data_IF_552082375387
#
_entry.id   IF_552082375387
#
_cell.length_a   1.000
_cell.length_b   1.000
_cell.length_c   1.000
_cell.angle_alpha   90.00
_cell.angle_beta   90.00
_cell.angle_gamma   90.00
#
_symmetry.space_group_name_H-M   'P 1'
#
loop_
_entity.id
_entity.type
_entity.pdbx_description
1 polymer ?
#
# COMPACT_ATOMS: atom_id res chain seq x y z
N UNK A 1 -1.63 -7.62 -0.61
CA UNK A 1 -2.52 -6.53 -1.10
C UNK A 1 -3.28 -7.20 -2.55
N UNK A 2 -4.52 -7.18 -2.52
CA UNK A 2 -5.52 -8.43 -3.20
C UNK A 2 -4.80 -6.98 -4.58
N UNK A 3 -4.70 -8.45 -5.27
CA UNK A 3 -4.59 -7.55 -6.82
C UNK A 3 -5.71 -7.36 -7.91
N UNK A 4 -6.89 -8.15 -7.47
CA UNK A 4 -8.08 -8.28 -8.05
C UNK A 4 -8.73 -6.33 -8.04
N UNK A 5 -8.34 -6.30 -6.55
CA UNK A 5 -9.51 -5.05 -5.89
C UNK A 5 -8.70 -3.76 -6.49
N UNK A 6 -7.10 -4.05 -6.46
CA UNK A 6 -6.00 -2.96 -6.64
C UNK A 6 -6.44 -2.21 -7.64
N UNK A 7 -6.83 -0.82 -7.85
CA UNK A 7 -6.62 -0.34 -9.03
C UNK A 7 -5.72 0.20 -9.76
N UNK A 8 -4.13 0.37 -9.21
CA UNK A 8 -3.32 1.06 -9.42
C UNK A 8 -3.10 2.36 -9.11
N UNK A 9 -3.92 3.18 -8.33
CA UNK A 9 -4.34 4.60 -8.39
C UNK A 9 -3.16 5.15 -7.46
N UNK A 10 -2.36 4.79 -6.93
CA UNK A 10 -0.79 5.79 -6.99
C UNK A 10 -1.16 5.57 -5.30
N UNK A 11 -2.12 5.87 -4.83
CA UNK A 11 -2.36 6.71 -3.33
C UNK A 11 -1.36 6.08 -2.00
N UNK A 12 -1.27 4.55 -2.26
CA UNK A 12 -0.49 3.68 -1.04
C UNK A 12 0.73 4.10 -1.34
N UNK A 13 1.37 4.73 -2.47
CA UNK A 13 3.01 5.11 -2.71
C UNK A 13 3.05 6.48 -2.23
N UNK A 14 2.29 7.35 -2.55
CA UNK A 14 2.29 9.04 -2.45
C UNK A 14 1.99 9.35 -0.72
N UNK A 15 1.38 8.21 -0.27
CA UNK A 15 0.76 8.90 1.46
C UNK A 15 1.72 8.30 2.11
N UNK A 16 2.55 6.83 1.86
CA UNK A 16 3.21 6.32 2.85
C UNK A 16 4.61 6.78 3.07
N UNK A 17 4.93 7.30 4.84
CA UNK A 17 5.57 8.27 5.18
C UNK A 17 7.01 7.76 4.73
N UNK A 18 7.25 6.38 4.78
CA UNK A 18 8.53 5.80 5.11
C UNK A 18 8.89 4.96 3.58
N UNK A 19 7.78 5.67 2.90
CA UNK A 19 7.82 5.16 1.63
C UNK A 19 7.97 3.45 1.20
N UNK A 20 7.26 2.81 1.75
CA UNK A 20 7.44 1.12 1.41
C UNK A 20 7.31 0.92 0.57
N UNK A 21 6.45 1.59 -0.64
CA UNK A 21 6.09 1.56 -1.91
C UNK A 21 6.35 2.50 -3.01
N UNK A 22 6.96 1.81 -3.77
CA UNK A 22 7.49 2.53 -5.01
C UNK A 22 6.29 2.05 -6.07
N UNK A 23 6.46 3.42 -7.01
CA UNK A 23 5.71 3.60 -8.19
C UNK A 23 6.03 2.44 -9.59
N UNK A 24 5.45 1.47 -10.46
CA UNK A 24 5.59 0.30 -11.12
C UNK A 24 4.68 0.89 -12.58
N UNK A 25 4.99 0.71 -13.72
CA UNK A 25 3.93 1.15 -14.89
C UNK A 25 2.60 1.17 -14.48
N UNK A 26 2.31 2.38 -14.80
CA UNK A 26 0.82 2.41 -15.07
C UNK A 26 0.21 2.62 -13.26
N UNK A 27 0.79 2.94 -12.42
CA UNK A 27 0.82 3.53 -11.02
C UNK A 27 0.54 2.55 -10.31
N UNK A 28 1.13 1.17 -11.14
CA UNK A 28 1.11 -0.09 -9.99
C UNK A 28 2.00 -0.39 -8.50
N UNK A 29 1.83 -0.14 -7.50
CA UNK A 29 2.50 -0.03 -6.12
C UNK A 29 3.13 -1.44 -6.02
N UNK A 30 4.61 -1.23 -5.80
CA UNK A 30 5.70 -2.52 -5.56
C UNK A 30 6.08 -2.00 -3.81
N UNK A 31 6.04 -3.12 -3.51
CA UNK A 31 6.57 -3.18 -2.45
C UNK A 31 8.22 -3.60 -2.48
N UNK A 32 8.71 -2.54 -2.22
CA UNK A 32 10.32 -1.99 -2.27
C UNK A 32 10.89 -1.98 -1.10
N UNK A 33 10.14 -1.42 0.35
CA UNK A 33 11.15 -1.34 1.42
C UNK A 33 10.01 -1.53 2.87
N UNK A 34 9.46 -3.68 2.87
CA UNK A 34 8.88 -3.51 3.94
C UNK A 34 9.03 -3.35 4.91
N UNK A 35 10.40 -3.28 5.01
CA UNK A 35 11.21 -3.22 6.78
C UNK A 35 10.64 -2.14 7.24
N UNK A 36 10.57 -1.40 6.97
CA UNK A 36 10.40 0.36 6.85
C UNK A 36 8.99 0.28 7.21
N UNK A 37 7.99 -0.61 6.86
CA UNK A 37 6.54 -0.53 7.26
C UNK A 37 6.48 -0.87 9.21
N UNK A 38 6.05 0.62 9.28
CA UNK A 38 5.52 0.91 10.87
C UNK A 38 4.28 0.88 11.02
N UNK A 39 3.45 0.17 10.69
CA UNK A 39 2.05 -0.11 10.70
C UNK A 39 0.92 0.79 11.22
N UNK A 40 1.32 2.12 10.53
CA UNK A 40 0.94 3.37 10.65
C UNK A 40 -1.21 3.13 10.32
N UNK A 41 -0.79 1.82 9.22
CA UNK A 41 -2.77 2.03 9.19
C UNK A 41 -2.95 2.58 7.68
N UNK A 42 -2.32 3.98 7.25
CA UNK A 42 -2.68 4.98 6.52
C UNK A 42 -3.06 4.71 5.10
N UNK A 43 -2.27 3.49 4.70
CA UNK A 43 -2.50 3.09 3.34
C UNK A 43 -3.93 2.16 3.10
N UNK A 44 -4.15 1.24 4.73
CA UNK A 44 -5.43 0.77 4.19
C UNK A 44 -6.37 2.02 4.82
N UNK A 45 -6.94 2.74 5.66
CA UNK A 45 -7.59 4.13 5.46
C UNK A 45 -7.79 4.57 4.23
N UNK A 46 -6.92 4.42 3.49
CA UNK A 46 -6.86 5.84 2.13
C UNK A 46 -6.91 4.69 1.29
N UNK A 47 -6.71 3.29 0.87
CA UNK A 47 -7.25 2.89 -0.41
C UNK A 47 -8.70 2.49 -0.78
N UNK A 48 -9.44 3.20 -1.45
CA UNK A 48 -10.81 3.52 -2.31
C UNK A 48 -11.47 2.06 -2.20
N UNK A 49 -10.83 0.89 -2.69
CA UNK A 49 -11.14 -0.35 -2.78
C UNK A 49 -10.83 -1.05 -1.82
N UNK A 50 -10.33 -0.73 -0.69
CA UNK A 50 -9.80 -1.90 0.30
C UNK A 50 -8.84 -2.98 -0.67
N UNK A 51 -8.31 -3.20 -1.15
CA UNK A 51 -7.61 -3.53 -1.72
C UNK A 51 -6.22 -3.76 -0.94
N UNK A 52 -5.87 -3.12 0.40
CA UNK A 52 -4.68 -3.30 1.65
C UNK A 52 -5.48 -4.16 2.72
N UNK A 53 -4.93 -5.38 3.23
CA UNK A 53 -4.98 -5.45 4.37
C UNK A 53 -3.86 -5.98 5.75
N UNK A 54 -4.73 -5.57 6.80
CA UNK A 54 -3.95 -5.34 7.96
C UNK A 54 -3.81 -6.76 8.61
N UNK A 55 -2.39 -7.52 8.83
CA UNK A 55 -1.99 -8.99 9.39
C UNK A 55 -2.25 -8.34 10.89
N UNK A 56 -3.37 -9.07 11.67
CA UNK A 56 -3.17 -9.11 13.10
C UNK A 56 -2.69 -10.32 13.56
N UNK A 57 -1.50 -10.33 14.01
CA UNK A 57 -1.08 -11.09 14.90
C UNK A 57 -1.57 -11.10 16.21
N UNK A 58 -2.04 -12.03 16.97
CA UNK A 58 -2.71 -12.94 17.96
C UNK A 58 -1.21 -12.23 19.28
#
# INVERSE_FOLDING_TARGET
>A
MDEKLCKKCGICVSLCPTRVFTAGPGNEPRVTNPRKCTRCNLCFFRCPDFAIQLEVNP
#
